data_IF_237334064433
#
_entry.id   IF_237334064433
#
_cell.length_a   1.000
_cell.length_b   1.000
_cell.length_c   1.000
_cell.angle_alpha   90.00
_cell.angle_beta   90.00
_cell.angle_gamma   90.00
#
_symmetry.space_group_name_H-M   'P 1'
#
loop_
_entity.id
_entity.type
_entity.pdbx_description
1 polymer ?
#
# COMPACT_ATOMS: atom_id res chain seq x y z
N UNK A 1 -15.56 1.17 21.17
CA UNK A 1 -16.28 -0.35 21.14
C UNK A 1 -16.19 -1.23 21.98
N UNK A 2 -14.71 -1.45 22.57
CA UNK A 2 -14.02 -2.22 23.79
C UNK A 2 -15.02 -1.66 25.20
N UNK A 3 -14.47 -0.39 25.53
CA UNK A 3 -14.98 0.46 26.52
C UNK A 3 -16.50 0.43 26.57
N UNK A 4 -17.46 0.15 26.00
CA UNK A 4 -18.88 0.26 25.95
C UNK A 4 -19.21 -0.55 26.37
N UNK A 5 -18.64 -1.85 25.64
CA UNK A 5 -19.22 -3.57 25.88
C UNK A 5 -18.60 -3.43 27.53
N UNK A 6 -17.64 -2.96 28.51
CA UNK A 6 -17.00 -3.22 29.27
C UNK A 6 -18.25 -2.18 30.67
N UNK A 7 -18.32 -1.40 29.86
CA UNK A 7 -19.38 -0.34 31.06
C UNK A 7 -21.04 -1.32 31.10
N UNK A 8 -21.27 -1.69 30.17
CA UNK A 8 -22.40 -2.57 30.00
C UNK A 8 -21.89 -3.94 31.05
N UNK A 9 -20.46 -4.25 31.67
CA UNK A 9 -20.60 -5.37 31.74
C UNK A 9 -20.61 -6.72 31.08
N UNK A 10 -20.79 -6.47 29.84
CA UNK A 10 -20.43 -7.67 29.01
C UNK A 10 -19.81 -8.59 29.35
N UNK A 11 -18.42 -8.13 29.74
CA UNK A 11 -17.04 -8.86 29.62
C UNK A 11 -16.88 -9.68 31.30
N UNK A 12 -18.13 -9.41 31.97
CA UNK A 12 -18.33 -10.42 33.18
C UNK A 12 -19.11 -11.51 33.02
N UNK A 13 -19.49 -10.94 31.92
CA UNK A 13 -20.61 -12.61 31.48
C UNK A 13 -20.28 -13.69 30.72
N UNK A 14 -20.14 -14.96 31.66
CA UNK A 14 -19.85 -16.44 30.92
C UNK A 14 -19.85 -16.50 29.55
N UNK A 15 -21.49 -16.11 29.37
CA UNK A 15 -21.70 -16.59 27.94
C UNK A 15 -21.04 -15.52 26.86
N UNK A 16 -20.83 -14.42 26.67
CA UNK A 16 -20.05 -13.87 26.36
C UNK A 16 -18.55 -13.90 26.21
N UNK A 17 -17.61 -14.67 26.90
CA UNK A 17 -16.32 -14.51 27.16
C UNK A 17 -16.55 -16.12 26.10
N UNK A 18 -17.66 -16.82 26.40
CA UNK A 18 -17.81 -18.04 25.34
C UNK A 18 -17.64 -17.73 24.07
N UNK A 19 -18.31 -17.05 23.86
CA UNK A 19 -18.63 -16.28 22.17
C UNK A 19 -17.27 -15.83 21.53
N UNK A 20 -17.12 -15.08 22.81
CA UNK A 20 -15.49 -14.84 21.98
C UNK A 20 -14.42 -15.89 22.14
N UNK A 21 -14.47 -16.75 22.92
CA UNK A 21 -13.62 -17.88 22.76
C UNK A 21 -14.13 -18.59 21.51
N UNK A 22 -15.71 -18.71 21.08
CA UNK A 22 -15.61 -19.19 19.77
C UNK A 22 -15.53 -18.37 18.65
N UNK A 23 -15.17 -16.99 18.80
CA UNK A 23 -14.42 -16.34 17.74
C UNK A 23 -13.63 -16.32 17.17
N UNK A 24 -12.15 -17.12 17.92
CA UNK A 24 -10.94 -17.30 17.85
C UNK A 24 -11.01 -18.17 16.59
N UNK A 25 -12.15 -19.09 16.11
CA UNK A 25 -11.60 -19.50 14.86
C UNK A 25 -11.49 -19.03 13.81
N UNK A 26 -11.56 -17.68 13.96
CA UNK A 26 -10.86 -16.76 12.39
C UNK A 26 -9.63 -16.80 12.23
N UNK A 27 -8.71 -16.73 13.46
CA UNK A 27 -7.36 -16.75 13.56
C UNK A 27 -6.65 -17.97 12.01
N UNK A 28 -7.71 -18.88 12.03
CA UNK A 28 -7.11 -19.85 11.01
C UNK A 28 -7.23 -18.98 9.66
N UNK A 29 -6.13 -19.46 8.84
CA UNK A 29 -5.45 -18.63 7.82
C UNK A 29 -6.64 -18.68 6.89
N UNK A 30 -7.44 -20.13 6.75
CA UNK A 30 -8.27 -20.29 5.13
C UNK A 30 -9.83 -19.02 5.92
N UNK A 31 -9.54 -18.52 7.45
CA UNK A 31 -10.89 -17.44 7.88
C UNK A 31 -9.74 -16.17 7.49
N UNK A 32 -8.95 -15.98 8.33
CA UNK A 32 -8.21 -14.69 8.39
C UNK A 32 -7.64 -14.00 7.06
N UNK A 33 -8.46 -14.68 5.77
CA UNK A 33 -8.19 -14.36 4.71
C UNK A 33 -9.07 -13.12 4.60
N UNK A 34 -9.99 -13.46 4.56
CA UNK A 34 -11.60 -12.36 4.47
C UNK A 34 -11.52 -11.03 5.51
N UNK A 35 -10.81 -11.17 6.58
CA UNK A 35 -10.60 -10.03 7.31
C UNK A 35 -10.05 -8.94 6.72
N UNK A 36 -10.60 -7.88 6.38
CA UNK A 36 -10.50 -6.77 5.98
C UNK A 36 -9.82 -5.79 6.86
N UNK A 37 -9.55 -6.36 8.76
CA UNK A 37 -9.02 -5.41 9.86
C UNK A 37 -8.15 -6.43 10.27
N UNK A 38 -7.07 -7.43 10.38
CA UNK A 38 -6.51 -8.89 10.70
C UNK A 38 -5.97 -8.13 11.99
N UNK A 39 -5.55 -6.98 12.26
CA UNK A 39 -5.18 -6.61 13.50
C UNK A 39 -6.55 -6.77 14.35
N UNK A 40 -7.78 -6.72 14.06
CA UNK A 40 -8.83 -7.20 14.87
C UNK A 40 -8.35 -8.17 15.67
N UNK A 41 -7.90 -9.71 15.28
CA UNK A 41 -7.18 -10.73 15.94
C UNK A 41 -6.62 -10.46 16.81
N UNK A 42 -5.66 -9.86 16.72
CA UNK A 42 -5.12 -9.42 18.28
C UNK A 42 -5.65 -8.88 19.67
N UNK A 43 -6.68 -8.33 19.25
CA UNK A 43 -7.70 -7.55 20.77
C UNK A 43 -8.76 -8.58 20.87
N UNK A 44 -8.72 -9.55 19.91
CA UNK A 44 -9.64 -10.99 19.41
C UNK A 44 -9.12 -11.78 21.24
N UNK A 45 -7.90 -11.65 20.65
CA UNK A 45 -6.76 -12.71 21.74
C UNK A 45 -6.26 -12.17 22.80
N UNK A 46 -6.17 -10.52 23.24
CA UNK A 46 -5.76 -9.61 24.32
C UNK A 46 -7.40 -9.96 25.37
N UNK A 47 -8.80 -9.91 24.36
CA UNK A 47 -9.87 -9.54 25.41
C UNK A 47 -10.01 -11.10 25.96
N UNK A 48 -8.86 -12.27 25.98
CA UNK A 48 -9.35 -13.54 26.32
C UNK A 48 -8.48 -13.38 27.85
N UNK A 49 -7.61 -12.85 28.14
CA UNK A 49 -7.17 -11.84 29.35
C UNK A 49 -7.94 -11.08 29.94
N UNK A 50 -8.29 -11.74 31.69
CA UNK A 50 -9.38 -11.32 32.17
C UNK A 50 -8.56 -10.21 32.61
N UNK A 51 -7.53 -9.90 33.15
CA UNK A 51 -6.24 -8.42 33.28
C UNK A 51 -6.69 -7.35 32.26
N UNK A 52 -6.96 -7.84 31.03
CA UNK A 52 -7.31 -6.91 29.71
C UNK A 52 -8.47 -6.73 29.71
N UNK A 53 -9.74 -7.68 30.04
CA UNK A 53 -11.01 -7.18 30.03
C UNK A 53 -11.18 -6.19 31.33
N UNK A 54 -10.78 -6.16 32.29
CA UNK A 54 -10.48 -5.20 33.11
C UNK A 54 -9.62 -4.21 33.08
N UNK A 55 -8.57 -3.98 32.39
CA UNK A 55 -8.04 -2.79 31.85
C UNK A 55 -8.84 -2.08 31.24
N UNK A 56 -9.74 -2.47 30.36
CA UNK A 56 -10.82 -1.99 29.57
C UNK A 56 -11.73 -1.28 29.92
N UNK A 57 -12.02 -1.50 31.53
CA UNK A 57 -13.13 -0.95 32.24
C UNK A 57 -12.65 0.91 32.06
N UNK A 58 -11.40 1.12 32.74
CA UNK A 58 -11.04 1.78 32.49
C UNK A 58 -10.94 3.07 31.18
N UNK A 59 -11.32 4.47 31.33
CA UNK A 59 -11.52 4.51 30.03
C UNK A 59 -10.37 5.76 30.01
N UNK A 60 -9.36 5.91 30.44
CA UNK A 60 -7.67 6.34 30.00
C UNK A 60 -7.43 5.12 29.29
N UNK A 61 -7.11 3.84 30.12
CA UNK A 61 -6.97 2.77 28.94
C UNK A 61 -7.35 2.48 27.64
N UNK A 62 -8.56 2.83 27.47
CA UNK A 62 -9.58 2.43 26.38
C UNK A 62 -8.95 3.54 24.77
N UNK A 63 -8.96 4.70 25.66
CA UNK A 63 -8.43 5.84 24.83
C UNK A 63 -6.99 5.69 24.85
N UNK A 64 -5.91 5.18 25.43
CA UNK A 64 -5.34 4.85 24.84
C UNK A 64 -4.91 3.47 23.87
N UNK A 65 -5.35 2.27 23.98
CA UNK A 65 -5.66 1.46 23.11
C UNK A 65 -5.88 2.15 21.64
N UNK A 66 -7.24 2.69 21.85
CA UNK A 66 -7.99 3.52 20.72
C UNK A 66 -6.54 4.70 19.54
N UNK A 67 -5.87 5.39 20.56
CA UNK A 67 -4.83 6.14 19.89
C UNK A 67 -3.65 4.96 19.59
N UNK A 68 -3.19 3.92 20.15
CA UNK A 68 -2.54 3.11 19.51
C UNK A 68 -3.19 2.24 18.06
N UNK A 69 -3.92 1.93 18.23
CA UNK A 69 -4.72 1.64 17.22
C UNK A 69 -4.47 2.51 15.99
N UNK A 70 -5.25 3.78 16.37
CA UNK A 70 -5.03 5.09 14.88
C UNK A 70 -2.86 5.21 14.69
N UNK A 71 -2.75 5.33 15.02
CA UNK A 71 -1.06 5.23 15.35
C UNK A 71 -0.56 4.19 14.08
N UNK A 72 -0.82 2.49 14.81
CA UNK A 72 -0.95 1.68 14.25
C UNK A 72 -1.63 1.51 12.70
N UNK A 73 -2.87 2.32 12.34
CA UNK A 73 -3.32 2.34 11.05
C UNK A 73 -2.56 3.30 9.87
N UNK A 74 -1.84 4.36 11.01
CA UNK A 74 -1.63 5.69 10.21
C UNK A 74 0.18 5.11 9.43
N UNK A 75 0.99 4.18 10.39
CA UNK A 75 1.97 4.23 10.34
C UNK A 75 2.19 2.36 9.89
N UNK A 76 1.56 1.68 9.89
CA UNK A 76 1.33 -0.11 9.50
C UNK A 76 1.57 -0.26 8.52
N UNK A 77 0.87 0.35 7.24
CA UNK A 77 1.05 0.42 5.95
C UNK A 77 2.58 0.63 5.66
N UNK A 78 3.33 1.53 5.84
CA UNK A 78 4.50 2.55 5.91
C UNK A 78 5.29 1.51 6.56
N UNK A 79 4.78 0.64 7.83
CA UNK A 79 5.82 -0.26 8.31
C UNK A 79 6.20 -1.52 7.92
N UNK A 80 5.05 -2.04 7.06
CA UNK A 80 5.04 -3.33 6.49
C UNK A 80 5.57 -3.25 4.80
N UNK A 81 5.96 -2.13 4.60
CA UNK A 81 6.73 -1.96 3.07
C UNK A 81 8.14 -2.38 3.44
N UNK A 82 8.25 -1.25 4.75
CA UNK A 82 10.11 -2.09 5.41
C UNK A 82 10.49 -3.17 5.58
N UNK A 83 9.26 -4.14 5.57
CA UNK A 83 9.25 -5.96 5.95
C UNK A 83 9.44 -6.03 4.72
N UNK A 84 8.44 -5.79 3.40
CA UNK A 84 8.02 -6.50 1.98
C UNK A 84 9.32 -6.47 1.20
N UNK A 85 9.63 -4.82 1.36
CA UNK A 85 10.79 -5.01 0.66
C UNK A 85 11.93 -6.13 1.07
N UNK A 86 12.06 -6.61 2.13
CA UNK A 86 13.49 -7.76 2.07
C UNK A 86 13.10 -9.18 1.75
N UNK A 87 10.94 -9.24 1.44
CA UNK A 87 10.79 -10.81 1.59
C UNK A 87 10.23 -11.17 -0.02
N UNK A 88 10.15 -9.91 -1.35
CA UNK A 88 9.74 -10.37 -2.55
C UNK A 88 10.90 -10.87 -2.97
N UNK A 89 12.27 -11.98 -2.20
CA UNK A 89 12.96 -12.93 -2.77
C UNK A 89 12.65 -14.66 -2.29
N UNK A 90 12.07 -14.23 -1.39
CA UNK A 90 11.56 -15.57 -1.39
C UNK A 90 11.08 -16.57 -2.27
N UNK A 91 10.42 -16.90 -3.42
CA UNK A 91 9.99 -17.48 -4.26
C UNK A 91 10.84 -18.30 -4.87
N UNK A 92 12.12 -18.94 -4.50
CA UNK A 92 12.66 -19.97 -4.62
C UNK A 92 13.13 -20.89 -3.56
N UNK A 93 12.42 -20.72 -2.23
CA UNK A 93 12.95 -22.10 -1.36
C UNK A 93 12.05 -22.42 -0.65
N UNK A 94 11.11 -23.25 -1.31
CA UNK A 94 10.70 -24.36 -0.48
C UNK A 94 10.18 -25.50 -1.40
N UNK A 95 11.22 -26.44 -1.33
CA UNK A 95 10.84 -27.99 -1.67
C UNK A 95 10.41 -28.46 -2.65
N UNK A 96 11.96 -29.08 -3.24
CA UNK A 96 12.43 -30.04 -3.89
C UNK A 96 11.62 -31.56 -3.05
N UNK A 97 10.38 -31.68 -2.74
CA UNK A 97 9.44 -32.27 -2.32
C UNK A 97 8.15 -32.14 -2.91
N UNK A 98 8.35 -33.20 -3.83
CA UNK A 98 6.94 -34.05 -4.47
C UNK A 98 6.49 -33.16 -5.45
N UNK A 99 6.65 -33.55 -6.67
CA UNK A 99 6.21 -33.61 -7.85
C UNK A 99 4.91 -34.09 -8.29
N UNK A 100 4.15 -34.56 -7.41
CA UNK A 100 3.12 -35.00 -7.42
C UNK A 100 1.81 -33.84 -7.42
N UNK A 101 2.24 -32.64 -6.67
CA UNK A 101 1.21 -31.89 -6.46
C UNK A 101 1.07 -30.44 -7.52
N UNK A 102 1.49 -30.46 -9.10
CA UNK A 102 1.82 -29.98 -9.86
C UNK A 102 0.47 -29.83 -10.43
N UNK A 103 -0.48 -31.30 -10.79
CA UNK A 103 -1.25 -31.39 -11.39
C UNK A 103 -2.45 -31.11 -10.81
N UNK A 104 -2.60 -30.45 -9.96
CA UNK A 104 -4.01 -29.54 -8.95
C UNK A 104 -3.89 -28.11 -8.76
N UNK A 105 -2.40 -27.63 -8.71
CA UNK A 105 -2.53 -25.92 -8.72
C UNK A 105 -2.87 -25.13 -9.21
N UNK A 106 -3.32 -25.36 -10.90
CA UNK A 106 -3.53 -24.44 -11.70
C UNK A 106 -5.02 -24.05 -11.47
N UNK A 107 -5.89 -24.25 -10.77
CA UNK A 107 -7.33 -23.83 -10.56
C UNK A 107 -7.55 -23.23 -9.07
N UNK A 108 -6.10 -23.07 -7.79
CA UNK A 108 -6.38 -22.51 -6.67
C UNK A 108 -5.36 -20.89 -6.74
N UNK A 109 -4.94 -20.82 -7.70
CA UNK A 109 -3.97 -19.17 -7.66
C UNK A 109 -4.79 -18.15 -8.23
N UNK A 110 -5.77 -16.84 -7.95
CA UNK A 110 -6.00 -16.05 -8.58
C UNK A 110 -4.90 -15.06 -9.08
N UNK A 111 -5.02 -14.21 -9.85
CA UNK A 111 -3.87 -13.88 -10.11
C UNK A 111 -3.40 -12.81 -9.24
N UNK A 112 -2.08 -13.02 -9.00
CA UNK A 112 -1.16 -12.29 -8.26
C UNK A 112 -1.80 -11.53 -8.73
N UNK A 113 -1.88 -10.15 -7.23
CA UNK A 113 -1.50 -8.77 -7.44
C UNK A 113 -0.34 -8.72 -7.81
N UNK A 114 -0.08 -7.59 -8.62
CA UNK A 114 1.65 -7.32 -9.20
C UNK A 114 1.32 -5.91 -8.81
N UNK A 115 2.09 -5.76 -7.86
CA UNK A 115 2.51 -4.82 -6.81
C UNK A 115 3.74 -3.76 -7.70
N UNK A 116 3.94 -2.43 -7.71
CA UNK A 116 4.81 -1.77 -8.04
C UNK A 116 5.92 -1.56 -7.49
N UNK A 117 7.12 -2.18 -8.20
CA UNK A 117 8.51 -2.61 -8.03
C UNK A 117 8.95 -1.06 -7.13
N UNK A 118 10.12 -1.32 -6.49
CA UNK A 118 10.56 0.06 -6.19
C UNK A 118 11.59 0.63 -7.12
N UNK A 119 12.11 0.46 -8.28
CA UNK A 119 12.07 0.77 -9.60
C UNK A 119 10.83 1.32 -9.95
N UNK A 120 10.03 0.99 -10.12
CA UNK A 120 8.84 1.90 -11.03
C UNK A 120 8.42 2.89 -9.91
N UNK A 121 7.79 2.82 -8.75
CA UNK A 121 8.08 3.34 -7.65
C UNK A 121 8.96 4.76 -7.45
N UNK A 122 10.46 4.85 -7.56
CA UNK A 122 11.50 5.61 -7.73
C UNK A 122 11.36 6.24 -8.80
N UNK A 123 11.08 6.02 -10.39
CA UNK A 123 10.71 6.52 -11.78
C UNK A 123 10.00 7.30 -11.29
N UNK A 124 8.65 7.04 -10.74
CA UNK A 124 7.30 7.96 -10.89
C UNK A 124 7.63 8.98 -9.71
N UNK A 125 8.11 8.59 -8.44
CA UNK A 125 8.78 9.26 -7.40
C UNK A 125 9.43 10.55 -8.11
N UNK A 126 10.37 10.25 -9.16
CA UNK A 126 10.92 11.27 -9.27
C UNK A 126 10.87 11.75 -10.37
N UNK A 127 9.98 11.78 -11.45
CA UNK A 127 9.16 12.25 -12.49
C UNK A 127 8.29 13.19 -11.79
N UNK A 128 7.21 12.69 -10.61
CA UNK A 128 6.63 13.90 -9.87
C UNK A 128 7.37 14.81 -9.42
N UNK A 129 8.24 14.96 -8.60
CA UNK A 129 9.18 15.64 -7.94
C UNK A 129 9.74 16.56 -8.60
N UNK A 130 10.52 16.33 -10.09
CA UNK A 130 10.65 17.11 -11.19
C UNK A 130 9.35 17.94 -11.86
N UNK A 131 8.45 17.35 -11.83
CA UNK A 131 7.36 18.02 -12.06
C UNK A 131 6.84 19.22 -11.26
N UNK A 132 6.51 18.82 -9.58
CA UNK A 132 6.17 19.82 -8.80
C UNK A 132 7.69 21.13 -9.09
N UNK A 133 8.83 20.53 -8.78
CA UNK A 133 9.58 21.64 -8.55
C UNK A 133 9.86 22.43 -9.98
N UNK A 134 9.02 22.01 -11.14
CA UNK A 134 9.13 23.00 -12.36
C UNK A 134 7.67 24.12 -11.92
N UNK A 135 6.59 23.79 -11.23
CA UNK A 135 5.96 24.56 -11.07
C UNK A 135 6.07 25.55 -10.36
N UNK A 136 6.62 25.14 -9.06
CA UNK A 136 7.10 26.04 -7.92
C UNK A 136 8.26 26.69 -8.76
N UNK A 137 8.11 28.48 -8.77
CA UNK A 137 9.28 28.97 -9.09
C UNK A 137 10.45 29.78 -8.31
N UNK A 138 9.42 29.78 -6.75
CA UNK A 138 10.47 30.20 -5.87
C UNK A 138 11.04 28.75 -5.23
N UNK A 139 12.27 28.67 -5.02
CA UNK A 139 13.04 28.48 -4.43
C UNK A 139 13.18 28.05 -2.78
N UNK A 140 12.61 27.99 -1.58
CA UNK A 140 13.12 27.47 -0.38
C UNK A 140 13.05 26.18 0.51
N UNK A 141 12.76 26.35 1.25
CA UNK A 141 12.46 25.79 2.16
C UNK A 141 11.05 25.48 2.52
N UNK A 142 10.40 26.69 2.46
CA UNK A 142 9.03 26.79 2.77
C UNK A 142 8.06 25.77 1.54
N UNK A 143 8.72 26.44 0.10
CA UNK A 143 8.16 25.21 -0.94
C UNK A 143 8.79 24.29 -1.24
N UNK A 144 9.62 23.57 -0.43
CA UNK A 144 9.99 22.21 -0.63
C UNK A 144 8.94 21.44 0.14
N UNK A 145 8.41 22.43 1.64
CA UNK A 145 7.91 21.44 2.65
C UNK A 145 6.29 21.31 1.55
N UNK A 146 5.82 22.38 1.12
CA UNK A 146 5.09 22.64 0.38
C UNK A 146 4.52 20.70 -0.93
N UNK A 147 5.72 20.67 -1.38
CA UNK A 147 6.30 19.97 -2.53
C UNK A 147 6.31 18.53 -1.54
N UNK A 148 6.97 18.49 -0.66
CA UNK A 148 7.04 16.86 0.49
C UNK A 148 5.69 16.83 0.66
N UNK A 149 4.51 17.81 1.07
CA UNK A 149 2.87 17.28 1.45
C UNK A 149 2.29 17.18 -0.16
N UNK A 150 2.46 17.44 -1.33
CA UNK A 150 2.16 17.29 -2.30
C UNK A 150 2.15 16.04 -2.99
N UNK A 151 3.45 16.03 -3.03
CA UNK A 151 4.18 14.90 -4.35
C UNK A 151 3.95 13.40 -4.22
N UNK A 152 3.57 12.91 -2.78
CA UNK A 152 2.98 11.49 -2.45
C UNK A 152 1.58 11.25 -3.29
N UNK A 153 0.61 12.33 -2.64
CA UNK A 153 -0.60 12.47 -2.98
C UNK A 153 -1.08 12.46 -4.51
N UNK A 154 0.17 12.29 -5.34
CA UNK A 154 -0.35 12.72 -7.01
C UNK A 154 0.24 11.33 -7.32
N UNK A 155 0.54 10.35 -6.74
CA UNK A 155 0.37 8.54 -6.77
C UNK A 155 -0.83 8.33 -6.90
N UNK A 156 -2.02 8.94 -6.15
CA UNK A 156 -3.20 8.46 -6.35
C UNK A 156 -3.88 8.87 -8.19
N UNK A 157 -3.17 9.88 -8.54
CA UNK A 157 -3.70 10.30 -9.80
C UNK A 157 -3.57 9.20 -11.09
N UNK A 158 -2.67 7.96 -10.75
CA UNK A 158 -1.98 7.40 -11.38
C UNK A 158 -3.38 6.01 -11.89
N UNK A 159 -3.56 5.99 -13.05
CA UNK A 159 -4.14 4.11 -13.27
C UNK A 159 -3.87 3.89 -13.79
N UNK A 160 -3.91 2.32 -13.48
CA UNK A 160 -3.36 1.17 -13.73
C UNK A 160 -3.77 0.21 -15.12
N UNK A 161 -2.96 0.35 -16.26
CA UNK A 161 -3.05 -0.60 -17.16
C UNK A 161 -2.96 -2.03 -17.63
N UNK A 162 -3.75 -2.68 -17.12
CA UNK A 162 -3.47 -4.19 -17.46
C UNK A 162 -2.68 -4.82 -18.71
N UNK A 163 -3.54 -4.04 -19.56
CA UNK A 163 -2.82 -4.30 -20.96
C UNK A 163 -1.13 -4.41 -21.21
N UNK A 164 -0.60 -2.92 -20.15
CA UNK A 164 0.77 -2.66 -20.72
C UNK A 164 1.77 -3.56 -19.41
N UNK A 165 2.72 -3.48 -19.82
CA UNK A 165 3.50 -4.03 -18.58
C UNK A 165 5.01 -2.92 -18.44
N UNK A 166 5.23 -3.19 -16.96
CA UNK A 166 6.44 -2.57 -16.47
C UNK A 166 6.13 -0.73 -16.47
N UNK A 167 6.71 -0.21 -16.87
CA UNK A 167 6.73 1.05 -16.35
C UNK A 167 5.53 2.14 -17.14
N UNK A 168 5.12 1.31 -18.25
CA UNK A 168 3.96 1.50 -19.35
C UNK A 168 3.04 1.25 -18.74
N UNK A 169 2.54 0.58 -17.66
CA UNK A 169 1.07 0.04 -16.95
C UNK A 169 1.02 1.23 -16.06
N UNK A 170 1.80 2.52 -15.74
CA UNK A 170 1.22 3.42 -14.83
C UNK A 170 0.76 4.86 -15.74
N UNK A 171 -0.23 5.28 -16.00
CA UNK A 171 -0.70 6.73 -16.42
C UNK A 171 -1.63 7.03 -15.73
N UNK A 172 -1.51 8.43 -15.94
CA UNK A 172 -2.31 9.53 -15.51
C UNK A 172 -3.92 9.59 -16.08
N UNK A 173 -3.84 8.88 -17.57
CA UNK A 173 -5.19 8.66 -18.82
C UNK A 173 -5.61 7.45 -18.35
N UNK A 174 -6.90 7.85 -18.35
CA UNK A 174 -8.08 6.30 -18.09
C UNK A 174 -7.22 5.29 -19.59
N UNK A 175 -7.57 3.63 -19.01
CA UNK A 175 -7.14 2.84 -19.59
C UNK A 175 -8.19 2.43 -20.57
N UNK A 176 -7.97 1.84 -21.51
CA UNK A 176 -9.14 1.32 -22.69
C UNK A 176 -10.18 0.83 -22.35
N UNK A 177 -9.97 -0.12 -21.32
CA UNK A 177 -10.83 -1.21 -20.30
C UNK A 177 -11.80 -0.30 -19.59
N UNK A 178 -11.02 0.35 -19.06
CA UNK A 178 -11.82 1.67 -17.76
C UNK A 178 -12.86 2.21 -18.70
N UNK A 179 -11.99 2.81 -20.04
CA UNK A 179 -12.71 4.20 -20.97
C UNK A 179 -14.27 3.39 -21.48
N UNK A 180 -13.64 2.02 -21.31
CA UNK A 180 -14.93 1.13 -22.10
C UNK A 180 -16.22 0.80 -21.39
N UNK A 181 -15.76 0.19 -19.85
CA UNK A 181 -16.92 0.05 -19.21
C UNK A 181 -17.10 0.89 -18.45
N UNK A 182 -16.76 2.51 -18.24
CA UNK A 182 -17.14 3.81 -17.64
C UNK A 182 -18.39 4.10 -18.71
N UNK A 183 -18.38 3.93 -20.36
CA UNK A 183 -19.09 4.34 -21.25
C UNK A 183 -20.11 3.26 -21.20
N UNK A 184 -20.27 2.14 -20.76
CA UNK A 184 -21.29 1.18 -20.69
C UNK A 184 -22.28 1.52 -19.61
N UNK A 185 -21.42 1.93 -18.78
CA UNK A 185 -21.99 2.03 -17.25
C UNK A 185 -23.15 3.62 -17.29
N UNK A 186 -22.08 4.76 -18.54
CA UNK A 186 -23.42 5.61 -18.74
C UNK A 186 -24.11 5.54 -19.27
N UNK A 187 -24.37 4.43 -20.17
CA UNK A 187 -25.60 4.25 -21.01
C UNK A 187 -26.48 3.25 -20.47
N UNK A 188 -26.17 2.72 -19.45
CA UNK A 188 -26.95 2.36 -18.01
C UNK A 188 -27.52 1.14 -17.91
N UNK A 189 -26.50 0.07 -18.96
CA UNK A 189 -25.28 -1.61 -18.47
C UNK A 189 -25.24 -1.52 -17.55
N UNK A 190 -26.17 -2.48 -16.61
CA UNK A 190 -25.33 -2.83 -15.17
C UNK A 190 -24.24 -3.58 -15.53
N UNK A 191 -22.67 -3.04 -14.81
CA UNK A 191 -21.08 -3.80 -15.02
C UNK A 191 -21.65 -4.42 -13.84
N UNK A 192 -20.84 -5.60 -14.04
CA UNK A 192 -20.71 -6.45 -12.28
C UNK A 192 -19.05 -6.68 -12.42
N UNK A 193 -18.26 -6.16 -11.60
CA UNK A 193 -16.85 -5.53 -11.06
C UNK A 193 -17.14 -6.89 -9.90
N UNK A 194 -17.58 -7.13 -9.16
CA UNK A 194 -17.20 -8.36 -8.29
C UNK A 194 -17.19 -7.47 -6.87
N UNK A 195 -17.33 -5.57 -7.35
CA UNK A 195 -17.33 -4.93 -5.92
C UNK A 195 -18.14 -4.19 -5.60
N UNK A 196 -18.89 -3.75 -4.42
CA UNK A 196 -19.51 -2.52 -4.16
C UNK A 196 -19.44 -1.20 -5.37
N UNK A 197 -20.59 -1.03 -5.60
CA UNK A 197 -20.54 0.67 -6.70
C UNK A 197 -19.95 1.89 -6.08
N UNK A 198 -19.71 1.57 -4.58
CA UNK A 198 -19.19 2.94 -4.09
C UNK A 198 -17.80 2.89 -3.88
N UNK A 199 -17.24 1.52 -4.28
CA UNK A 199 -15.60 1.65 -4.48
C UNK A 199 -15.04 1.24 -5.86
N UNK A 200 -15.72 1.83 -6.86
CA UNK A 200 -15.38 1.64 -8.23
C UNK A 200 -14.38 2.75 -8.40
N UNK A 201 -14.41 4.11 -7.39
CA UNK A 201 -13.83 5.18 -7.54
C UNK A 201 -12.20 5.67 -6.94
N UNK A 202 -12.81 4.08 -5.87
CA UNK A 202 -11.41 3.85 -5.60
C UNK A 202 -9.67 3.56 -6.01
N UNK A 203 -8.57 4.00 -5.83
CA UNK A 203 -7.54 3.41 -6.23
C UNK A 203 -7.28 2.03 -6.03
N UNK A 204 -6.91 1.33 -6.72
CA UNK A 204 -6.32 -0.23 -6.71
C UNK A 204 -5.62 -0.38 -5.81
N UNK A 205 -5.31 -1.78 -5.09
CA UNK A 205 -3.82 -1.63 -4.38
C UNK A 205 -2.31 -1.24 -4.65
N UNK A 206 -2.40 -1.35 -6.01
CA UNK A 206 -1.31 -1.32 -6.80
C UNK A 206 -0.81 0.20 -6.46
N UNK A 207 -1.78 1.08 -6.98
CA UNK A 207 -1.82 2.36 -6.59
C UNK A 207 -1.49 3.10 -5.31
N UNK A 208 -2.33 2.40 -4.41
CA UNK A 208 -2.14 2.84 -2.76
C UNK A 208 -0.38 1.97 -2.41
N UNK A 209 -0.67 1.05 -3.22
CA UNK A 209 1.19 0.87 -2.45
C UNK A 209 2.46 1.83 -3.20
N UNK A 210 2.06 2.48 -4.61
CA UNK A 210 2.68 2.91 -5.11
C UNK A 210 2.49 4.46 -4.04
N UNK A 211 1.79 4.92 -3.61
CA UNK A 211 1.92 5.91 -3.04
C UNK A 211 2.41 5.84 -1.43
N UNK A 212 2.08 4.72 -1.17
CA UNK A 212 2.80 4.47 0.41
C UNK A 212 4.32 4.33 0.35
N UNK A 213 5.17 3.23 -1.14
CA UNK A 213 6.44 3.53 -1.49
C UNK A 213 7.47 4.88 -1.85
N UNK A 214 6.03 5.76 -2.46
CA UNK A 214 6.72 7.60 -2.45
C UNK A 214 6.84 7.54 -1.15
N UNK A 215 5.74 7.37 0.11
CA UNK A 215 6.25 8.17 1.38
C UNK A 215 7.30 7.56 1.89
N UNK A 216 7.24 5.96 1.78
CA UNK A 216 8.73 5.58 2.34
C UNK A 216 9.93 6.14 1.45
N UNK A 217 9.55 6.58 0.35
CA UNK A 217 11.32 7.13 -0.45
C UNK A 217 11.32 8.66 0.19
N UNK A 218 10.17 9.17 0.23
CA UNK A 218 10.81 10.76 0.53
C UNK A 218 11.18 10.55 2.21
N UNK A 219 10.57 10.13 3.01
CA UNK A 219 11.38 9.68 4.24
C UNK A 219 12.61 9.31 4.53
N UNK A 220 13.14 8.18 3.91
CA UNK A 220 14.04 7.77 4.07
C UNK A 220 15.41 8.59 3.13
N UNK A 221 15.16 9.54 2.27
CA UNK A 221 15.88 9.84 1.50
C UNK A 221 15.42 11.67 1.21
N UNK A 222 15.23 12.11 2.42
CA UNK A 222 14.35 13.63 2.27
C UNK A 222 15.50 14.42 2.60
N UNK A 223 16.47 14.25 2.92
CA UNK A 223 17.88 14.94 2.82
C UNK A 223 18.68 15.64 1.31
N UNK A 224 18.61 14.09 0.48
CA UNK A 224 18.82 13.69 -0.62
C UNK A 224 18.21 14.47 -1.84
N UNK A 225 16.55 14.61 -1.23
CA UNK A 225 15.21 15.20 -2.03
C UNK A 225 15.68 16.86 -1.65
N UNK A 226 15.70 16.88 -0.71
CA UNK A 226 16.62 18.78 -0.18
C UNK A 226 18.15 19.64 -0.52
N UNK A 227 18.94 17.98 -0.74
CA UNK A 227 19.96 18.87 -1.61
C UNK A 227 20.02 18.71 -2.84
N UNK A 228 18.67 17.76 -3.86
CA UNK A 228 18.41 17.79 -5.08
C UNK A 228 18.09 18.99 -5.19
N UNK A 229 16.93 19.57 -4.96
CA UNK A 229 15.97 20.61 -4.83
C UNK A 229 16.92 22.03 -4.41
N UNK A 230 17.56 21.95 -3.79
CA UNK A 230 18.52 23.40 -3.38
C UNK A 230 19.63 23.56 -4.95
N UNK A 231 20.07 22.55 -5.18
CA UNK A 231 21.26 22.33 -6.15
C UNK A 231 20.51 22.77 -7.68
N UNK A 232 19.47 21.92 -8.10
CA UNK A 232 19.28 21.73 -9.12
C UNK A 232 20.17 21.10 -9.87
N UNK A 233 21.01 20.14 -9.77
CA UNK A 233 22.08 19.42 -10.75
C UNK A 233 21.33 19.68 -12.24
N UNK A 234 22.58 19.98 -13.07
CA UNK A 234 21.75 19.50 -14.67
C UNK A 234 21.43 17.82 -15.05
N UNK A 235 21.97 17.23 -13.55
CA UNK A 235 21.25 15.56 -13.70
C UNK A 235 19.69 15.71 -13.33
N UNK A 236 18.85 14.69 -14.00
CA UNK A 236 17.91 14.46 -13.38
C UNK A 236 17.33 13.86 -12.32
N UNK A 237 16.44 14.37 -11.45
CA UNK A 237 15.77 13.77 -10.04
C UNK A 237 16.00 12.08 -10.37
N UNK A 238 15.55 11.37 -11.46
CA UNK A 238 15.62 10.28 -11.74
C UNK A 238 17.03 9.24 -11.59
N UNK A 239 17.99 9.99 -12.42
CA UNK A 239 19.63 9.73 -12.09
C UNK A 239 20.03 9.83 -10.63
N UNK A 240 20.21 11.15 -9.90
CA UNK A 240 20.49 11.29 -8.76
C UNK A 240 19.96 10.69 -7.47
N UNK A 241 18.48 10.85 -7.61
CA UNK A 241 17.93 9.83 -6.70
C UNK A 241 17.67 8.17 -6.84
N UNK A 242 17.13 8.06 -7.88
CA UNK A 242 16.94 6.44 -8.46
C UNK A 242 17.94 5.88 -8.97
N UNK A 243 18.85 5.99 -9.66
CA UNK A 243 20.48 5.31 -9.91
C UNK A 243 21.64 5.16 -9.24
N UNK A 244 21.47 6.80 -8.35
CA UNK A 244 22.77 6.71 -7.69
C UNK A 244 22.67 6.82 -5.95
N UNK A 245 21.02 6.55 -5.29
CA UNK A 245 20.77 6.50 -4.18
C UNK A 245 20.32 5.25 -3.65
N UNK A 246 18.99 5.49 -4.58
CA UNK A 246 17.52 4.60 -3.68
C UNK A 246 17.50 3.37 -4.37
N UNK A 247 17.82 3.09 -5.89
CA UNK A 247 17.75 2.09 -6.04
C UNK A 247 19.07 0.94 -6.48
N UNK A 248 19.00 -0.37 -5.92
CA UNK A 248 20.56 -1.33 -6.34
C UNK A 248 20.62 -2.42 -6.88
N UNK A 249 21.60 -2.72 -7.84
CA UNK A 249 21.51 -4.41 -7.84
C UNK A 249 20.65 -4.28 -9.25
N UNK A 250 19.75 -5.54 -9.08
CA UNK A 250 19.25 -6.32 -9.89
C UNK A 250 17.64 -4.88 -9.74
N UNK A 251 17.66 -4.33 -8.75
CA UNK A 251 16.53 -3.08 -8.97
C UNK A 251 16.44 -2.36 -10.10
N UNK A 252 17.52 -2.02 -10.62
CA UNK A 252 17.76 -1.16 -12.03
C UNK A 252 17.17 -1.63 -13.57
N UNK A 253 16.49 -2.81 -12.98
CA UNK A 253 15.99 -3.42 -14.51
C UNK A 253 14.56 -2.15 -15.23
N UNK A 254 14.09 -1.74 -14.17
CA UNK A 254 12.82 -0.93 -15.08
C UNK A 254 13.36 0.31 -15.75
N UNK A 255 14.58 1.14 -15.61
CA UNK A 255 15.58 2.42 -15.98
C UNK A 255 15.58 2.06 -17.56
N UNK A 256 15.64 0.70 -17.94
CA UNK A 256 16.11 0.84 -19.12
C UNK A 256 14.95 1.45 -20.17
N UNK A 257 14.02 0.61 -19.58
CA UNK A 257 12.48 1.12 -20.26
C UNK A 257 12.04 2.39 -20.46
N UNK A 258 12.54 3.27 -19.39
CA UNK A 258 12.12 4.82 -19.77
C UNK A 258 13.12 5.32 -20.57
N UNK A 259 14.42 5.04 -20.79
CA UNK A 259 15.47 5.74 -21.56
C UNK A 259 15.16 5.93 -22.95
N UNK A 260 14.10 4.82 -22.86
CA UNK A 260 14.35 4.42 -24.61
C UNK A 260 12.43 5.23 -24.78
N UNK A 261 11.93 5.94 -23.91
CA UNK A 261 11.46 6.79 -24.53
C UNK A 261 11.73 8.35 -24.70
N UNK A 262 12.67 8.57 -24.63
CA UNK A 262 13.37 9.70 -25.43
C UNK A 262 13.59 10.29 -26.33
N UNK A 263 13.85 9.16 -26.79
CA UNK A 263 14.45 9.28 -28.14
C UNK A 263 13.33 8.86 -29.79
N UNK A 264 12.44 9.91 -29.75
CA UNK A 264 11.79 9.85 -30.73
C UNK A 264 11.62 10.78 -30.92
N UNK A 265 12.39 10.23 -32.76
CA UNK A 265 12.69 11.70 -33.94
C UNK A 265 11.28 12.47 -33.89
#
# INVERSE_FOLDING_TARGET
>A
MGFFLSQRGYFKETYFINYLKYLLYWKRPEYARALKYPQCLHFLEAVQSADFREALACSANAKFIEEQQMLQWQYYTRKRQRLHVSNCTFQNVQLLCLSFLILLIPIICPRTVDLPSRCESCLLFARELEELSKKNSVKDELSLIEINEELCNRMLDYKLHQEKKGIKRFSKQESSTAKAINKLRKRGVKVELGMPDEMWDNPPVEIVSLKQQCESMLENYEDDVAAWYNVKPKISSQEYLCENRILHGDELSCLKESKVGHVEF
#
